data_IF_439639337507
#
_entry.id   IF_439639337507
#
_cell.length_a   1.000
_cell.length_b   1.000
_cell.length_c   1.000
_cell.angle_alpha   90.00
_cell.angle_beta   90.00
_cell.angle_gamma   90.00
#
_symmetry.space_group_name_H-M   'P 1'
#
loop_
_entity.id
_entity.type
_entity.pdbx_description
1 polymer ?
#
# COMPACT_ATOMS: atom_id res chain seq x y z
N UNK A 1 17.11 -3.80 4.07
CA UNK A 1 17.61 -4.97 3.48
C UNK A 1 16.62 -5.93 3.41
N UNK A 2 16.12 -6.68 4.58
CA UNK A 2 14.84 -7.55 4.34
C UNK A 2 13.46 -7.13 3.69
N UNK A 3 13.02 -5.97 3.95
CA UNK A 3 12.47 -5.50 2.78
C UNK A 3 12.49 -5.74 1.38
N UNK A 4 13.52 -5.59 0.63
CA UNK A 4 14.29 -5.36 -0.79
C UNK A 4 14.68 -7.00 -0.93
N UNK A 5 14.97 -8.02 -0.09
CA UNK A 5 15.50 -9.59 -0.57
C UNK A 5 13.83 -9.98 0.15
N UNK A 6 13.12 -9.51 0.90
CA UNK A 6 12.38 -10.44 0.74
C UNK A 6 10.61 -9.98 -0.17
N UNK A 7 10.65 -8.71 -0.87
CA UNK A 7 10.01 -8.55 -1.93
C UNK A 7 10.26 -9.35 -3.33
N UNK A 8 11.45 -8.92 -3.32
CA UNK A 8 12.34 -9.81 -4.68
C UNK A 8 11.98 -11.44 -4.40
N UNK A 9 12.20 -11.88 -3.36
CA UNK A 9 11.77 -13.16 -2.90
C UNK A 9 10.11 -14.17 -3.37
N UNK A 10 9.37 -12.97 -2.58
CA UNK A 10 7.92 -13.19 -3.01
C UNK A 10 7.59 -13.19 -4.31
N UNK A 11 8.27 -11.98 -5.30
CA UNK A 11 8.06 -12.19 -6.57
C UNK A 11 8.60 -12.95 -7.10
N UNK A 12 9.53 -13.98 -7.15
CA UNK A 12 10.85 -14.91 -7.50
C UNK A 12 9.42 -16.40 -7.20
N UNK A 13 8.87 -16.32 -6.22
CA UNK A 13 8.39 -17.30 -5.63
C UNK A 13 7.10 -17.25 -6.77
N UNK A 14 6.04 -16.09 -6.60
CA UNK A 14 4.98 -16.02 -7.99
C UNK A 14 5.26 -16.49 -9.05
N UNK A 15 6.76 -15.98 -9.24
CA UNK A 15 6.39 -16.55 -10.75
C UNK A 15 6.91 -18.04 -11.22
N UNK A 16 7.57 -18.41 -9.95
CA UNK A 16 7.92 -19.94 -9.84
C UNK A 16 6.50 -20.49 -9.80
N UNK A 17 5.95 -19.78 -8.85
CA UNK A 17 4.28 -21.35 -9.04
C UNK A 17 4.10 -20.74 -9.95
N UNK A 18 3.82 -19.67 -10.43
CA UNK A 18 2.77 -19.20 -11.92
C UNK A 18 3.23 -20.19 -13.02
N UNK A 19 4.55 -20.30 -13.38
CA UNK A 19 5.08 -21.08 -14.23
C UNK A 19 5.63 -22.53 -14.10
N UNK A 20 5.10 -23.19 -12.90
CA UNK A 20 4.71 -24.50 -12.69
C UNK A 20 3.16 -25.01 -13.09
N UNK A 21 2.16 -24.10 -12.39
CA UNK A 21 0.76 -24.53 -12.12
C UNK A 21 0.34 -24.24 -13.63
N UNK A 22 0.82 -23.36 -14.34
CA UNK A 22 -0.14 -22.30 -15.14
C UNK A 22 0.69 -22.14 -16.40
N UNK A 23 1.53 -23.41 -17.08
CA UNK A 23 2.69 -23.17 -18.38
C UNK A 23 1.94 -22.03 -19.25
N UNK A 24 0.97 -22.61 -19.43
CA UNK A 24 -0.05 -22.47 -20.83
C UNK A 24 -0.54 -20.98 -21.24
N UNK A 25 -0.86 -20.22 -19.85
CA UNK A 25 -0.86 -18.73 -19.99
C UNK A 25 -0.07 -17.99 -20.80
N UNK A 26 1.28 -18.29 -20.47
CA UNK A 26 2.33 -17.62 -20.73
C UNK A 26 2.44 -17.38 -21.93
N UNK A 27 1.91 -18.55 -22.81
CA UNK A 27 2.12 -18.35 -24.41
C UNK A 27 1.20 -17.53 -25.12
N UNK A 28 0.37 -16.98 -24.28
CA UNK A 28 -0.77 -15.96 -24.53
C UNK A 28 -0.75 -14.51 -23.99
N UNK A 29 1.04 -14.17 -23.61
CA UNK A 29 1.03 -13.13 -23.42
C UNK A 29 0.81 -11.98 -24.46
N UNK A 30 0.65 -10.87 -23.84
CA UNK A 30 0.21 -9.39 -24.64
C UNK A 30 0.17 -8.67 -23.93
N UNK A 31 1.74 -7.61 -24.13
CA UNK A 31 1.84 -6.56 -23.07
C UNK A 31 0.66 -5.18 -23.76
N UNK A 32 0.24 -5.39 -24.49
CA UNK A 32 -0.91 -4.08 -24.65
C UNK A 32 -2.07 -4.31 -23.69
N UNK A 33 -2.22 -5.57 -23.36
CA UNK A 33 -3.60 -5.72 -22.38
C UNK A 33 -3.20 -5.78 -20.85
N UNK A 34 -1.65 -5.98 -20.54
CA UNK A 34 -1.11 -5.95 -19.65
C UNK A 34 -1.22 -4.99 -19.02
N UNK A 35 -0.73 -3.56 -19.80
CA UNK A 35 -1.17 -2.26 -19.67
C UNK A 35 -1.93 -1.88 -19.72
N UNK A 36 -3.17 -2.01 -20.33
CA UNK A 36 -4.38 -1.76 -20.22
C UNK A 36 -5.31 -1.97 -18.79
N UNK A 37 -4.89 -3.29 -18.61
CA UNK A 37 -5.15 -3.81 -17.72
C UNK A 37 -4.91 -3.14 -16.19
N UNK A 38 -3.69 -3.02 -15.71
CA UNK A 38 -3.07 -2.05 -14.96
C UNK A 38 -3.28 -0.82 -14.84
N UNK A 39 -3.87 0.10 -15.65
CA UNK A 39 -4.66 1.54 -16.02
C UNK A 39 -5.76 1.30 -15.66
N UNK A 40 -6.60 0.36 -15.66
CA UNK A 40 -7.87 0.09 -15.58
C UNK A 40 -8.26 -0.30 -14.26
N UNK A 41 -7.25 -0.99 -13.52
CA UNK A 41 -7.69 -0.88 -11.63
C UNK A 41 -6.57 0.04 -11.15
N UNK A 42 -5.90 0.87 -11.47
CA UNK A 42 -5.20 1.66 -10.85
C UNK A 42 -5.92 3.17 -10.73
N UNK A 43 -6.46 3.08 -11.86
CA UNK A 43 -7.80 4.18 -11.87
C UNK A 43 -8.82 3.86 -11.49
N UNK A 44 -10.14 4.59 -10.97
CA UNK A 44 -11.48 3.96 -10.66
C UNK A 44 -12.26 3.75 -11.53
N UNK A 45 -11.86 3.59 -12.42
CA UNK A 45 -12.44 2.56 -14.11
C UNK A 45 -13.00 1.21 -14.35
N UNK A 46 -12.67 0.85 -13.34
CA UNK A 46 -13.17 -0.85 -13.07
C UNK A 46 -14.92 -1.09 -12.37
N UNK A 47 -15.59 -2.42 -12.48
CA UNK A 47 -16.98 -2.59 -12.40
C UNK A 47 -16.55 -2.74 -10.57
N UNK A 48 -15.20 -2.97 -9.79
CA UNK A 48 -15.46 -3.31 -8.37
C UNK A 48 -16.21 -1.60 -8.09
N UNK A 49 -16.08 -0.64 -8.65
CA UNK A 49 -16.14 1.05 -8.25
C UNK A 49 -17.59 1.05 -8.46
N UNK A 50 -17.93 0.34 -9.64
CA UNK A 50 -19.82 0.44 -10.24
C UNK A 50 -20.18 -0.11 -8.93
N UNK A 51 -19.87 -1.73 -8.35
CA UNK A 51 -20.76 -2.30 -7.49
C UNK A 51 -20.34 -1.64 -6.07
N UNK A 52 -19.57 -1.24 -5.60
CA UNK A 52 -19.34 -0.76 -3.81
C UNK A 52 -18.75 0.84 -4.14
N UNK A 53 -19.36 1.70 -5.01
CA UNK A 53 -18.45 3.24 -4.96
C UNK A 53 -18.07 3.51 -4.14
N UNK A 54 -18.91 3.73 -2.79
CA UNK A 54 -18.41 4.49 -1.39
C UNK A 54 -17.33 3.62 -0.93
N UNK A 55 -16.99 2.18 -1.03
CA UNK A 55 -16.10 1.71 -0.17
C UNK A 55 -14.75 1.70 -1.42
N UNK A 56 -14.53 1.52 -2.47
CA UNK A 56 -14.05 2.30 -3.75
C UNK A 56 -13.53 3.50 -3.40
N UNK A 57 -14.62 4.03 -3.49
CA UNK A 57 -13.20 5.52 -2.88
C UNK A 57 -12.53 5.80 -2.09
N UNK A 58 -13.07 5.09 -1.08
CA UNK A 58 -12.33 5.12 0.47
C UNK A 58 -10.85 4.77 0.12
N UNK A 59 -11.02 3.60 -0.83
CA UNK A 59 -9.80 2.10 -0.91
C UNK A 59 -8.84 3.14 -1.88
N UNK A 60 -9.22 3.84 -2.76
CA UNK A 60 -8.53 4.30 -3.50
C UNK A 60 -7.73 5.70 -3.13
N UNK A 61 -8.38 6.52 -2.11
CA UNK A 61 -8.41 7.52 -1.61
C UNK A 61 -6.73 7.25 -0.23
N UNK A 62 -7.32 6.19 0.16
CA UNK A 62 -6.27 5.54 1.52
C UNK A 62 -4.89 5.33 0.18
N UNK A 63 -5.02 4.44 -0.54
CA UNK A 63 -3.73 3.89 -0.79
C UNK A 63 -3.26 5.36 -1.63
N UNK A 64 -3.66 6.16 -2.42
CA UNK A 64 -3.31 7.45 -2.69
C UNK A 64 -2.70 7.99 -1.98
N UNK A 65 -3.31 7.71 -0.40
CA UNK A 65 -2.09 9.50 0.28
C UNK A 65 -1.29 8.25 0.83
N UNK A 66 -1.64 6.64 0.99
CA UNK A 66 -0.57 6.21 1.80
C UNK A 66 1.02 5.66 1.40
N UNK A 67 0.93 6.07 -0.36
CA UNK A 67 2.04 5.82 -0.82
C UNK A 67 2.53 7.52 -1.27
N UNK A 68 1.26 8.42 -1.45
CA UNK A 68 1.98 9.82 -1.55
C UNK A 68 2.94 10.72 -0.61
N UNK A 69 2.17 10.40 0.55
CA UNK A 69 2.53 11.18 1.81
C UNK A 69 3.86 10.56 1.98
N UNK A 70 4.43 9.73 2.60
CA UNK A 70 6.00 8.98 2.66
C UNK A 70 6.53 9.57 1.61
N UNK A 71 6.29 9.66 0.42
CA UNK A 71 7.68 9.87 -1.22
C UNK A 71 7.54 11.23 -0.97
N UNK A 72 6.70 12.29 -0.57
CA UNK A 72 6.70 13.15 -1.00
C UNK A 72 6.66 14.57 0.39
N UNK A 73 6.52 13.85 1.23
CA UNK A 73 6.60 15.12 2.56
C UNK A 73 8.10 15.47 2.69
N UNK A 74 8.37 16.42 2.68
CA UNK A 74 9.45 17.48 2.79
C UNK A 74 10.61 16.71 4.03
N UNK A 75 10.34 15.91 4.77
CA UNK A 75 11.21 15.63 6.12
C UNK A 75 12.29 13.96 5.50
N UNK A 76 11.10 13.53 4.53
CA UNK A 76 11.87 12.12 3.80
C UNK A 76 12.49 12.75 2.81
N UNK A 77 11.84 13.82 2.07
CA UNK A 77 12.74 14.02 1.03
C UNK A 77 14.06 14.25 1.28
N UNK A 78 14.54 15.38 2.66
CA UNK A 78 15.74 15.85 3.27
C UNK A 78 16.34 14.84 3.82
N UNK A 79 15.67 13.52 4.44
CA UNK A 79 16.23 12.48 5.26
C UNK A 79 17.00 11.73 3.83
N UNK A 80 16.23 11.72 2.75
CA UNK A 80 16.78 10.86 1.83
C UNK A 80 18.27 11.57 1.18
N UNK A 81 17.91 12.86 0.49
CA UNK A 81 19.05 14.10 -0.41
C UNK A 81 20.08 13.70 1.00
N UNK A 82 20.29 13.97 2.30
CA UNK A 82 21.06 14.01 3.14
C UNK A 82 21.68 12.92 3.13
N UNK A 83 21.26 11.57 3.63
CA UNK A 83 21.80 10.29 4.18
C UNK A 83 22.65 9.46 2.93
N UNK A 84 21.40 9.28 2.24
CA UNK A 84 21.64 8.52 0.60
C UNK A 84 22.94 9.44 0.41
N UNK A 85 24.06 8.54 -0.42
CA UNK A 85 24.80 8.88 -1.61
C UNK A 85 24.56 9.52 -2.90
N UNK A 86 23.30 9.52 -3.09
CA UNK A 86 22.91 9.74 -4.32
C UNK A 86 22.81 11.35 -4.63
N UNK A 87 22.38 11.83 -3.59
CA UNK A 87 22.28 13.27 -3.06
C UNK A 87 21.39 14.47 -4.42
N UNK A 88 20.35 13.55 -4.41
CA UNK A 88 19.33 14.42 -5.23
C UNK A 88 18.01 14.15 -4.36
N UNK A 89 17.37 15.35 -4.49
CA UNK A 89 15.83 15.44 -3.93
C UNK A 89 14.95 16.00 -5.58
N UNK A 90 13.78 15.76 -4.91
CA UNK A 90 12.60 15.68 -5.85
C UNK A 90 11.45 16.52 -5.10
N UNK A 91 10.95 17.14 -6.14
CA UNK A 91 9.61 18.07 -5.06
C UNK A 91 8.61 17.48 -3.98
N UNK A 92 8.65 18.46 -3.07
CA UNK A 92 7.59 17.94 -1.61
C UNK A 92 6.62 18.40 -1.35
N UNK A 93 5.75 17.84 -1.17
CA UNK A 93 4.22 18.54 -1.09
C UNK A 93 4.10 19.36 -0.19
N UNK A 94 3.42 20.52 0.08
CA UNK A 94 2.95 21.78 0.90
C UNK A 94 2.40 21.03 2.06
N UNK A 95 3.20 20.87 3.52
CA UNK A 95 2.91 20.73 4.84
C UNK A 95 1.36 19.98 4.98
N UNK A 96 0.76 21.47 4.67
CA UNK A 96 -0.76 21.58 4.76
C UNK A 96 -1.40 20.24 4.15
N UNK A 97 -0.80 20.08 3.02
CA UNK A 97 -1.40 18.78 2.37
C UNK A 97 -0.99 17.27 2.85
N UNK A 98 0.13 17.35 3.61
CA UNK A 98 0.61 16.32 4.35
C UNK A 98 -0.23 15.75 5.59
N UNK A 99 -0.64 17.12 5.96
CA UNK A 99 -1.67 16.97 7.52
C UNK A 99 -3.15 16.42 6.71
N UNK A 100 -3.55 16.71 6.01
CA UNK A 100 -4.78 16.36 6.03
C UNK A 100 -5.07 14.71 5.32
N UNK A 101 -4.13 14.58 4.13
CA UNK A 101 -3.56 13.25 3.62
C UNK A 101 -3.22 12.27 4.34
N UNK A 102 -2.77 12.69 5.75
CA UNK A 102 -2.04 11.57 6.83
C UNK A 102 -3.42 11.36 7.89
N UNK A 103 -4.41 12.50 8.17
CA UNK A 103 -5.43 12.16 8.88
C UNK A 103 -6.65 11.64 7.69
N UNK A 104 -6.84 11.29 6.16
CA UNK A 104 -7.40 10.98 5.74
C UNK A 104 -6.80 9.33 5.76
N UNK A 105 -5.49 8.67 5.91
CA UNK A 105 -5.16 7.44 5.89
C UNK A 105 -5.32 7.56 7.37
N UNK A 106 -5.19 7.82 8.26
CA UNK A 106 -5.75 7.49 9.50
C UNK A 106 -7.26 6.89 9.69
N UNK A 107 -7.92 8.30 9.50
CA UNK A 107 -9.44 7.82 9.55
C UNK A 107 -9.72 6.54 8.84
N UNK A 108 -9.95 6.73 7.42
CA UNK A 108 -10.47 5.95 6.66
C UNK A 108 -9.45 4.49 7.26
N UNK A 109 -8.58 4.14 7.97
CA UNK A 109 -8.01 3.32 8.12
C UNK A 109 -8.79 2.52 9.48
N UNK A 110 -9.39 3.79 10.33
CA UNK A 110 -9.96 3.35 11.63
C UNK A 110 -11.65 3.00 10.95
N UNK A 111 -11.83 3.45 10.14
CA UNK A 111 -13.11 2.84 9.00
C UNK A 111 -13.00 1.60 8.70
N UNK A 112 -11.95 1.46 7.91
CA UNK A 112 -11.73 -0.20 8.21
C UNK A 112 -11.71 -1.40 8.94
N UNK A 113 -11.23 -0.74 10.09
CA UNK A 113 -11.07 -1.57 10.98
C UNK A 113 -12.38 -1.72 12.11
N UNK A 114 -12.99 -0.85 11.85
CA UNK A 114 -14.29 -1.04 12.70
C UNK A 114 -15.41 -1.25 11.92
N UNK A 115 -15.27 -1.61 10.45
CA UNK A 115 -15.85 -2.22 9.16
C UNK A 115 -16.02 -3.89 9.66
N UNK A 116 -14.38 -3.96 9.79
CA UNK A 116 -14.50 -5.57 9.95
C UNK A 116 -14.85 -6.28 11.55
N UNK A 117 -14.76 -5.20 12.18
CA UNK A 117 -15.85 -5.65 13.74
C UNK A 117 -17.58 -5.61 13.28
N UNK A 118 -17.75 -4.71 13.03
CA UNK A 118 -19.33 -4.59 12.87
C UNK A 118 -19.76 -5.00 12.23
N UNK A 119 -19.27 -5.54 10.62
CA UNK A 119 -20.42 -5.92 9.23
C UNK A 119 -20.05 -7.36 9.64
N UNK A 120 -21.40 -7.69 9.56
CA UNK A 120 -21.78 -9.68 9.80
C UNK A 120 -20.34 -9.91 9.03
N UNK A 121 -20.75 -9.91 7.62
CA UNK A 121 -20.34 -10.69 6.41
C UNK A 121 -18.87 -10.33 6.26
N UNK A 122 -18.23 -9.16 6.49
CA UNK A 122 -16.98 -9.21 6.71
C UNK A 122 -16.15 -9.72 7.86
N UNK A 123 -16.74 -9.69 9.16
CA UNK A 123 -16.04 -10.50 10.19
C UNK A 123 -16.30 -11.71 10.16
N UNK A 124 -17.09 -12.63 9.72
CA UNK A 124 -17.36 -13.90 9.52
C UNK A 124 -15.81 -14.84 8.78
N UNK A 125 -15.57 -13.44 7.82
CA UNK A 125 -14.03 -14.46 6.73
C UNK A 125 -13.08 -13.33 7.07
N UNK A 126 -12.94 -12.52 8.15
CA UNK A 126 -12.06 -11.55 9.04
C UNK A 126 -11.09 -12.73 9.78
N UNK A 127 -9.73 -12.60 9.80
CA UNK A 127 -8.58 -13.33 10.71
C UNK A 127 -8.52 -12.49 11.47
N UNK A 128 -7.48 -12.39 12.75
CA UNK A 128 -6.98 -11.69 13.50
C UNK A 128 -5.84 -11.25 12.50
N UNK A 129 -4.73 -11.52 12.02
CA UNK A 129 -4.10 -11.34 10.64
C UNK A 129 -4.74 -10.17 10.13
N UNK A 130 -6.07 -10.29 9.75
CA UNK A 130 -6.72 -9.05 9.08
C UNK A 130 -6.48 -7.72 9.76
N UNK A 131 -6.75 -7.62 11.02
CA UNK A 131 -6.70 -6.69 11.81
C UNK A 131 -5.64 -5.85 12.10
N UNK A 132 -4.02 -6.79 12.70
CA UNK A 132 -3.23 -6.54 12.92
C UNK A 132 -2.69 -6.06 11.68
N UNK A 133 -2.62 -6.08 10.31
CA UNK A 133 -1.88 -5.46 8.99
C UNK A 133 -2.40 -4.06 8.70
N UNK A 134 -3.97 -3.86 9.18
CA UNK A 134 -4.22 -2.13 9.27
C UNK A 134 -3.78 -1.50 10.35
N UNK A 135 -3.65 -2.50 11.32
CA UNK A 135 -2.93 -1.36 13.12
C UNK A 135 -1.40 -1.01 12.43
N UNK A 136 -0.54 -2.02 12.13
CA UNK A 136 0.79 -1.56 11.40
C UNK A 136 0.27 -0.88 10.00
N UNK A 137 -0.43 -0.82 9.36
CA UNK A 137 -0.36 0.23 8.52
C UNK A 137 -0.90 1.61 8.88
N UNK A 138 -1.21 1.64 9.54
CA UNK A 138 -2.05 3.12 10.50
C UNK A 138 -0.54 3.75 11.01
N UNK A 139 -0.01 2.55 11.92
CA UNK A 139 1.04 3.29 13.14
C UNK A 139 1.80 4.56 12.32
N UNK A 140 2.69 4.32 11.61
CA UNK A 140 3.60 5.49 11.20
C UNK A 140 2.90 6.40 10.76
N UNK A 141 1.64 6.65 10.09
CA UNK A 141 0.82 7.71 9.89
C UNK A 141 0.59 7.90 11.25
N UNK A 142 0.34 7.81 12.37
CA UNK A 142 -0.28 8.03 13.85
C UNK A 142 0.86 8.63 14.63
N UNK A 143 1.81 8.25 14.42
CA UNK A 143 3.05 8.32 15.37
C UNK A 143 3.66 9.73 14.68
N UNK A 144 4.21 9.74 13.42
CA UNK A 144 4.30 10.51 12.42
C UNK A 144 3.22 12.13 12.85
N UNK A 145 1.88 11.79 12.66
CA UNK A 145 1.23 12.99 12.91
C UNK A 145 1.05 13.41 14.50
N UNK A 146 1.45 12.49 15.46
CA UNK A 146 1.63 12.56 16.90
C UNK A 146 3.40 13.64 17.10
N UNK A 147 4.11 13.42 15.96
CA UNK A 147 5.50 13.71 16.22
C UNK A 147 5.51 14.87 15.56
N UNK A 148 4.80 15.77 15.01
CA UNK A 148 4.46 17.05 14.55
C UNK A 148 3.76 18.18 15.28
N UNK A 149 2.07 17.48 16.13
CA UNK A 149 1.35 18.40 16.85
C UNK A 149 1.70 17.68 18.54
N UNK A 150 2.45 17.39 18.47
CA UNK A 150 2.24 17.05 19.99
C UNK A 150 4.13 16.99 20.82
N UNK A 151 5.03 17.60 19.91
CA UNK A 151 6.64 17.55 19.92
C UNK A 151 6.28 18.69 20.96
N UNK A 152 7.20 18.38 22.17
CA UNK A 152 7.14 19.58 23.45
C UNK A 152 6.39 19.70 24.39
N UNK A 153 4.97 18.93 24.28
CA UNK A 153 4.01 18.36 25.36
C UNK A 153 4.62 17.53 26.70
N UNK A 154 4.06 17.89 27.73
CA UNK A 154 5.05 17.42 29.01
C UNK A 154 4.78 15.50 29.13
N UNK A 155 3.91 15.42 28.06
CA UNK A 155 3.50 13.82 28.24
C UNK A 155 4.45 13.25 27.55
N UNK A 156 4.77 13.54 26.33
CA UNK A 156 5.21 12.96 24.96
C UNK A 156 6.66 13.85 24.58
N UNK A 157 7.98 13.12 25.08
CA UNK A 157 9.18 13.90 24.57
C UNK A 157 9.13 13.00 22.94
N UNK A 158 9.54 14.40 22.35
CA UNK A 158 9.50 14.13 20.86
C UNK A 158 10.15 13.40 20.44
N UNK A 159 11.79 12.90 21.05
CA UNK A 159 12.55 11.97 20.72
C UNK A 159 11.76 10.45 20.38
N UNK A 160 11.19 9.85 21.52
CA UNK A 160 10.56 8.98 22.00
C UNK A 160 9.72 8.32 20.53
N UNK A 161 8.70 9.61 20.46
CA UNK A 161 7.65 9.58 19.64
C UNK A 161 8.22 9.26 17.75
N UNK A 162 9.11 10.23 17.47
CA UNK A 162 9.87 10.24 16.51
C UNK A 162 10.42 8.37 16.54
N UNK A 163 11.68 7.88 17.43
CA UNK A 163 11.96 7.12 17.38
C UNK A 163 10.32 5.70 17.22
N UNK A 164 9.76 5.74 17.35
CA UNK A 164 7.87 5.08 17.74
C UNK A 164 7.83 4.90 15.81
N UNK A 165 7.78 6.06 15.21
CA UNK A 165 7.83 6.43 13.71
C UNK A 165 8.45 5.81 12.87
N UNK A 166 9.91 5.93 13.23
CA UNK A 166 11.10 5.10 12.44
C UNK A 166 10.63 3.54 12.59
N UNK A 167 10.39 3.59 13.65
CA UNK A 167 10.50 1.47 14.57
C UNK A 167 9.35 0.87 13.85
N UNK A 168 7.88 1.46 13.46
CA UNK A 168 6.43 1.47 13.03
C UNK A 168 6.61 1.36 11.62
N UNK A 169 7.36 1.77 10.74
CA UNK A 169 7.86 1.99 9.24
C UNK A 169 8.52 0.78 9.22
N UNK A 170 9.68 0.81 10.00
CA UNK A 170 10.44 -0.14 9.46
C UNK A 170 9.59 -1.66 9.70
N UNK A 171 8.72 -1.45 11.38
CA UNK A 171 7.82 -2.85 11.25
C UNK A 171 6.97 -3.17 9.54
N UNK A 172 6.41 -2.07 9.39
CA UNK A 172 6.02 -2.23 8.08
C UNK A 172 6.52 -3.08 6.96
N UNK A 173 7.59 -2.42 6.78
CA UNK A 173 8.58 -2.49 5.71
C UNK A 173 8.53 -4.27 5.51
N UNK A 174 9.45 -4.08 6.71
CA UNK A 174 9.30 -6.17 6.93
C UNK A 174 8.74 -6.75 6.51
N UNK A 175 7.12 -6.60 6.94
CA UNK A 175 5.90 -7.29 6.91
C UNK A 175 5.37 -7.27 5.65
N UNK A 176 5.63 -6.16 4.43
CA UNK A 176 4.96 -6.29 3.42
C UNK A 176 5.28 -7.57 2.42
N UNK A 177 6.09 -8.34 2.33
CA UNK A 177 6.72 -9.53 1.60
C UNK A 177 6.29 -10.54 2.18
N UNK A 178 5.92 -10.71 3.93
CA UNK A 178 5.38 -12.16 4.60
C UNK A 178 3.89 -11.69 4.76
N UNK A 179 3.84 -10.81 4.65
CA UNK A 179 1.79 -11.11 5.30
C UNK A 179 1.22 -10.72 3.87
N UNK A 180 -0.34 -9.95 4.64
CA UNK A 180 -1.33 -9.51 3.60
C UNK A 180 -0.99 -8.47 2.55
N UNK A 181 0.03 -7.78 3.56
CA UNK A 181 0.16 -6.64 2.95
C UNK A 181 1.40 -6.82 1.38
N UNK A 182 1.78 -7.76 1.10
CA UNK A 182 2.21 -8.24 -0.01
C UNK A 182 1.39 -8.12 -1.39
N UNK A 183 0.12 -7.88 -1.25
CA UNK A 183 -0.60 -7.44 -2.29
C UNK A 183 -0.26 -6.20 -3.05
N UNK A 184 0.65 -5.27 -2.22
CA UNK A 184 1.22 -3.73 -2.72
C UNK A 184 2.35 -4.27 -3.93
N UNK A 185 3.14 -5.77 -4.07
CA UNK A 185 3.63 -6.45 -4.57
C UNK A 185 3.29 -7.36 -5.70
N UNK A 186 2.03 -8.11 -5.30
CA UNK A 186 1.58 -8.99 -6.34
C UNK A 186 0.12 -8.51 -7.04
N UNK A 187 -0.03 -7.00 -6.51
CA UNK A 187 -1.01 -6.76 -7.57
C UNK A 187 -1.14 -6.61 -9.23
N UNK A 188 0.77 -6.13 -9.46
CA UNK A 188 1.21 -6.04 -10.51
C UNK A 188 0.84 -7.28 -11.72
N UNK A 189 1.45 -8.60 -11.24
CA UNK A 189 1.65 -9.80 -11.84
C UNK A 189 0.39 -10.86 -11.53
N UNK A 190 -0.59 -9.95 -10.48
CA UNK A 190 -1.74 -11.16 -10.31
C UNK A 190 -2.92 -10.41 -11.71
N UNK A 191 -2.63 -9.21 -11.68
CA UNK A 191 -3.55 -8.30 -12.61
C UNK A 191 -2.68 -8.89 -14.08
N UNK A 192 -1.42 -8.90 -14.38
CA UNK A 192 -1.07 -9.59 -15.22
C UNK A 192 -1.53 -11.03 -15.96
N UNK A 193 -1.16 -12.04 -14.84
CA UNK A 193 -2.19 -13.09 -15.41
C UNK A 193 -3.95 -12.90 -15.68
N UNK A 194 -4.32 -12.10 -15.03
CA UNK A 194 -5.95 -12.03 -15.61
C UNK A 194 -5.96 -11.43 -17.20
N UNK A 195 -5.72 -10.33 -17.27
CA UNK A 195 -5.13 -9.73 -18.40
C UNK A 195 -4.65 -10.55 -19.77
N UNK A 196 -3.99 -11.89 -19.13
CA UNK A 196 -3.03 -12.53 -20.38
C UNK A 196 -4.60 -13.93 -20.67
N UNK A 197 -5.29 -14.02 -19.82
CA UNK A 197 -6.29 -15.08 -19.85
C UNK A 197 -7.27 -13.97 -20.63
N UNK A 198 -7.78 -12.86 -20.54
CA UNK A 198 -8.83 -12.09 -20.77
C UNK A 198 -8.64 -11.87 -22.34
N UNK A 199 -7.23 -11.57 -22.99
CA UNK A 199 -6.62 -12.09 -24.28
C UNK A 199 -6.70 -12.75 -25.12
N UNK A 200 -6.66 -13.97 -24.00
CA UNK A 200 -6.57 -15.49 -24.72
C UNK A 200 -8.53 -15.75 -25.31
N UNK A 201 -9.20 -15.57 -24.36
CA UNK A 201 -10.69 -15.15 -24.77
C UNK A 201 -11.01 -14.22 -25.87
N UNK A 202 -10.34 -13.84 -26.23
CA UNK A 202 -10.94 -12.23 -26.85
C UNK A 202 -11.75 -11.24 -26.37
N UNK A 203 -11.57 -11.66 -25.00
CA UNK A 203 -12.63 -10.52 -24.45
C UNK A 203 -11.78 -8.79 -24.53
N UNK A 204 -12.72 -7.77 -25.10
CA UNK A 204 -12.11 -6.38 -24.85
C UNK A 204 -11.46 -5.98 -23.50
N UNK A 205 -10.16 -5.36 -23.88
CA UNK A 205 -9.56 -5.04 -22.53
C UNK A 205 -10.45 -3.87 -21.44
#
# INVERSE_FOLDING_TARGET
IVFIVGSLGRLALFFAVAGKRDKPIFHFFNLKYVILTWLRYLFPFNQTVAKSPVFSLLGYAFHFCLIFVPIFIIEHVMYWEEETRFGWSWWSMPDTWAYYMTLVVIVIGVVFFIRRLVLPHVRIISTFSDFLVIVVTILPFLTGWLSVNFAGSAFLDAIHIRLLHILSGELMLILIPFTKLSHFLLFFPSRMVISIEWGRRGYSA
#
